data_IF_838505418479
#
_entry.id   IF_838505418479
#
_cell.length_a   1.000
_cell.length_b   1.000
_cell.length_c   1.000
_cell.angle_alpha   90.00
_cell.angle_beta   90.00
_cell.angle_gamma   90.00
#
_symmetry.space_group_name_H-M   'P 1'
#
loop_
_entity.id
_entity.type
_entity.pdbx_description
1 polymer ?
#
# COMPACT_ATOMS: atom_id res chain seq x y z
N UNK A 1 -20.68 30.64 -3.12
CA UNK A 1 -20.42 29.60 -2.93
C UNK A 1 -18.78 29.26 -2.83
N UNK A 2 -18.56 29.13 -1.75
CA UNK A 2 -16.99 29.55 -1.32
C UNK A 2 -16.19 28.73 -1.98
N UNK A 3 -15.09 29.23 -3.30
CA UNK A 3 -14.25 28.94 -4.11
C UNK A 3 -13.39 28.06 -3.06
N UNK A 4 -13.01 28.28 -2.09
CA UNK A 4 -11.73 27.80 -1.19
C UNK A 4 -12.46 26.20 -0.76
N UNK A 5 -13.67 26.61 -0.74
CA UNK A 5 -13.91 24.93 0.09
C UNK A 5 -14.09 23.41 -1.10
N UNK A 6 -14.43 24.16 -2.64
CA UNK A 6 -14.41 23.50 -3.63
C UNK A 6 -12.66 22.69 -3.96
N UNK A 7 -11.83 23.73 -3.77
CA UNK A 7 -10.54 23.82 -3.79
C UNK A 7 -10.08 22.59 -2.80
N UNK A 8 -10.64 22.43 -1.62
CA UNK A 8 -10.30 21.93 0.00
C UNK A 8 -10.67 20.46 -0.98
N UNK A 9 -12.19 20.33 -1.45
CA UNK A 9 -12.50 19.02 -1.77
C UNK A 9 -11.26 18.22 -2.58
N UNK A 10 -11.13 19.15 -3.69
CA UNK A 10 -10.47 18.42 -4.81
C UNK A 10 -9.20 18.10 -4.12
N UNK A 11 -8.65 19.01 -3.74
CA UNK A 11 -7.48 18.35 -2.72
C UNK A 11 -7.25 16.93 -1.97
N UNK A 12 -8.65 16.87 -1.03
CA UNK A 12 -9.07 15.51 -0.51
C UNK A 12 -8.96 15.01 -1.35
N UNK A 13 -10.13 15.06 -2.77
CA UNK A 13 -10.12 13.89 -3.43
C UNK A 13 -8.80 13.35 -4.10
N UNK A 14 -8.12 14.23 -4.30
CA UNK A 14 -6.63 13.87 -5.50
C UNK A 14 -5.79 12.67 -4.37
N UNK A 15 -5.83 13.49 -3.00
CA UNK A 15 -4.94 12.88 -2.14
C UNK A 15 -5.67 11.22 -1.72
N UNK A 16 -6.74 10.87 -1.90
CA UNK A 16 -7.86 9.51 -1.50
C UNK A 16 -7.51 9.12 -2.96
N UNK A 17 -7.29 9.53 -4.25
CA UNK A 17 -7.00 8.55 -5.28
C UNK A 17 -5.36 8.01 -5.57
N UNK A 18 -4.36 9.17 -5.11
CA UNK A 18 -3.29 8.97 -4.71
C UNK A 18 -3.17 7.73 -4.05
N UNK A 19 -3.47 7.74 -2.96
CA UNK A 19 -3.43 6.65 -1.82
C UNK A 19 -4.00 5.14 -2.50
N UNK A 20 -5.20 5.46 -3.15
CA UNK A 20 -5.64 4.16 -4.05
C UNK A 20 -4.99 3.68 -5.14
N UNK A 21 -3.98 4.33 -5.73
CA UNK A 21 -3.12 4.13 -6.81
C UNK A 21 -2.19 3.77 -5.86
N UNK A 22 -1.39 4.06 -5.14
CA UNK A 22 0.08 3.70 -4.63
C UNK A 22 -0.42 1.88 -3.96
N UNK A 23 -1.76 1.70 -3.52
CA UNK A 23 -2.16 0.37 -2.89
C UNK A 23 -2.32 -0.64 -3.71
N UNK A 24 -3.01 -0.32 -5.05
CA UNK A 24 -3.07 -0.86 -6.16
C UNK A 24 -1.84 -1.13 -6.76
N UNK A 25 -0.78 -0.60 -7.25
CA UNK A 25 0.49 -0.67 -7.23
C UNK A 25 0.99 -1.55 -6.66
N UNK A 26 0.82 -1.56 -5.59
CA UNK A 26 1.61 -2.49 -4.45
C UNK A 26 0.66 -3.75 -4.66
N UNK A 27 -0.22 -3.75 -4.64
CA UNK A 27 -0.83 -5.26 -5.08
C UNK A 27 -0.79 -5.85 -6.30
N UNK A 28 -0.87 -5.47 -7.46
CA UNK A 28 -0.18 -5.89 -8.43
C UNK A 28 1.53 -6.14 -8.18
N UNK A 29 2.12 -5.41 -8.23
CA UNK A 29 3.44 -6.05 -7.83
C UNK A 29 3.39 -6.52 -6.96
N UNK A 30 2.94 -7.30 -5.87
CA UNK A 30 2.82 -8.33 -4.92
C UNK A 30 2.58 -9.72 -5.32
N UNK A 31 1.33 -9.67 -6.33
CA UNK A 31 0.57 -10.93 -7.15
C UNK A 31 1.69 -11.54 -7.82
N UNK A 32 2.76 -9.82 -9.16
CA UNK A 32 3.44 -11.02 -9.54
C UNK A 32 4.96 -11.50 -8.79
N UNK A 33 5.01 -10.57 -8.01
CA UNK A 33 6.23 -11.32 -7.05
C UNK A 33 5.79 -12.85 -6.43
N UNK A 34 4.82 -12.84 -6.24
CA UNK A 34 4.55 -14.21 -5.53
C UNK A 34 4.15 -15.05 -6.38
N UNK A 35 3.53 -14.82 -7.79
CA UNK A 35 3.56 -15.77 -8.69
C UNK A 35 4.91 -16.30 -9.38
N UNK A 36 5.72 -14.89 -9.56
CA UNK A 36 7.25 -15.44 -9.87
C UNK A 36 7.46 -16.84 -8.47
N UNK A 37 8.04 -16.43 -7.17
CA UNK A 37 8.00 -17.10 -6.30
C UNK A 37 7.89 -18.61 -6.16
N UNK A 38 6.23 -18.99 -6.92
CA UNK A 38 5.62 -20.31 -6.79
C UNK A 38 6.51 -20.93 -8.09
N UNK A 39 6.52 -20.17 -9.18
CA UNK A 39 7.11 -20.89 -10.51
C UNK A 39 7.97 -21.35 -10.40
N UNK A 40 9.29 -20.39 -9.38
CA UNK A 40 10.40 -20.49 -9.38
C UNK A 40 10.74 -21.77 -8.26
N UNK A 41 9.85 -21.94 -7.26
CA UNK A 41 9.32 -23.16 -6.25
C UNK A 41 9.53 -24.14 -6.81
N UNK A 42 8.52 -24.35 -7.41
CA UNK A 42 7.90 -25.94 -8.04
C UNK A 42 8.85 -26.23 -9.16
N UNK A 43 9.69 -25.34 -10.20
CA UNK A 43 10.38 -25.53 -10.74
C UNK A 43 11.65 -26.18 -9.97
N UNK A 44 12.32 -25.54 -8.87
CA UNK A 44 12.97 -26.36 -8.05
C UNK A 44 12.87 -27.81 -7.39
N UNK A 45 11.69 -27.56 -7.26
CA UNK A 45 10.97 -29.04 -6.73
C UNK A 45 10.92 -29.91 -7.33
N UNK A 46 10.80 -29.76 -8.93
CA UNK A 46 10.40 -30.81 -9.79
C UNK A 46 11.87 -32.04 -10.47
N UNK A 47 13.09 -30.96 -10.20
CA UNK A 47 14.28 -31.48 -10.74
C UNK A 47 15.65 -30.62 -9.84
N UNK A 48 16.02 -30.91 -8.70
CA UNK A 48 16.88 -30.03 -7.83
C UNK A 48 18.53 -30.49 -8.56
N UNK A 49 18.43 -31.09 -9.70
CA UNK A 49 19.72 -31.45 -10.04
C UNK A 49 20.69 -31.14 -11.46
N UNK A 50 19.21 -29.94 -12.30
CA UNK A 50 19.72 -28.73 -13.22
C UNK A 50 20.63 -27.86 -12.45
N UNK A 51 21.26 -27.59 -13.26
CA UNK A 51 22.74 -26.60 -13.55
C UNK A 51 21.88 -24.64 -13.07
N UNK A 52 20.83 -25.42 -13.61
CA UNK A 52 19.87 -23.60 -12.85
C UNK A 52 19.29 -24.20 -11.54
N UNK A 53 19.56 -24.68 -10.57
CA UNK A 53 19.01 -25.17 -9.12
C UNK A 53 19.86 -23.70 -8.27
N UNK A 54 21.06 -23.71 -8.56
CA UNK A 54 21.82 -22.65 -7.98
C UNK A 54 21.23 -20.99 -8.40
N UNK A 55 21.08 -20.57 -9.00
CA UNK A 55 20.25 -19.60 -9.61
C UNK A 55 19.03 -19.23 -9.16
N UNK A 56 18.14 -20.37 -9.03
CA UNK A 56 16.64 -20.69 -8.66
C UNK A 56 16.63 -20.37 -7.22
N UNK A 57 17.66 -20.91 -6.48
CA UNK A 57 17.81 -20.77 -5.26
C UNK A 57 18.33 -19.44 -4.50
N UNK A 58 19.08 -18.96 -5.46
CA UNK A 58 19.33 -17.54 -5.08
C UNK A 58 18.01 -16.53 -5.34
N UNK A 59 17.25 -16.78 -6.38
CA UNK A 59 16.11 -16.06 -6.66
C UNK A 59 15.32 -16.16 -5.57
N UNK A 60 14.94 -17.15 -5.27
CA UNK A 60 13.88 -17.52 -3.93
C UNK A 60 14.35 -16.78 -2.72
N UNK A 61 15.55 -16.51 -2.59
CA UNK A 61 15.90 -15.47 -1.06
C UNK A 61 16.27 -14.12 -1.43
N UNK A 62 16.04 -14.25 -2.56
CA UNK A 62 15.95 -12.59 -3.67
C UNK A 62 14.63 -12.13 -3.52
N UNK A 63 13.77 -12.71 -3.99
CA UNK A 63 12.48 -11.91 -3.77
C UNK A 63 11.08 -11.67 -3.13
N UNK A 64 11.73 -12.48 -1.61
CA UNK A 64 11.13 -11.90 -0.56
C UNK A 64 11.60 -10.60 0.31
N UNK A 65 13.20 -10.49 -0.15
CA UNK A 65 14.09 -9.17 0.15
C UNK A 65 13.23 -8.12 -1.22
N UNK A 66 12.96 -8.31 -2.32
CA UNK A 66 12.80 -7.18 -2.73
C UNK A 66 11.18 -6.79 -2.59
N UNK A 67 10.23 -7.91 -2.20
CA UNK A 67 8.84 -7.87 -1.92
C UNK A 67 8.84 -7.11 -0.76
N UNK A 68 9.63 -7.27 0.26
CA UNK A 68 9.64 -6.65 1.74
C UNK A 68 10.08 -5.08 1.30
N UNK A 69 11.34 -4.92 0.80
CA UNK A 69 11.51 -3.42 -0.03
C UNK A 69 10.35 -2.69 -0.33
N UNK A 70 9.87 -3.37 -0.90
CA UNK A 70 8.64 -2.71 -2.46
C UNK A 70 7.61 -2.45 -1.44
N UNK A 71 7.34 -3.03 -0.22
CA UNK A 71 6.31 -2.82 0.77
C UNK A 71 6.64 -2.01 1.78
N UNK A 72 7.94 -1.78 2.17
CA UNK A 72 8.33 -0.31 2.73
C UNK A 72 8.52 0.95 2.07
N UNK A 73 8.48 0.63 1.09
CA UNK A 73 8.91 2.52 -0.10
C UNK A 73 7.43 2.41 -0.24
N UNK A 74 6.32 1.56 -0.44
CA UNK A 74 5.33 2.25 -0.81
C UNK A 74 4.44 2.42 0.76
N UNK A 75 4.89 2.05 1.86
CA UNK A 75 4.20 2.51 3.14
C UNK A 75 5.17 3.67 3.30
N UNK A 76 6.02 4.13 3.49
CA UNK A 76 6.58 5.46 3.40
C UNK A 76 5.96 6.34 2.75
N UNK A 77 5.45 6.06 1.62
CA UNK A 77 4.64 7.03 0.39
C UNK A 77 3.19 7.04 0.98
N UNK A 78 2.45 5.77 1.38
CA UNK A 78 1.29 5.73 2.02
C UNK A 78 1.32 6.80 3.23
N UNK A 79 2.39 6.67 4.53
CA UNK A 79 2.63 7.70 5.48
C UNK A 79 2.31 9.34 5.03
N UNK A 80 3.18 9.45 4.13
CA UNK A 80 3.09 11.19 3.60
C UNK A 80 2.15 11.14 3.27
N UNK A 81 0.83 10.44 2.55
CA UNK A 81 -0.20 10.79 1.73
C UNK A 81 -1.63 10.75 3.09
N UNK A 82 -1.15 10.07 4.04
CA UNK A 82 -2.33 9.66 5.21
C UNK A 82 -1.78 11.16 5.96
N UNK A 83 -0.48 11.89 5.85
CA UNK A 83 -0.13 12.68 6.99
C UNK A 83 -0.83 14.07 6.53
N UNK A 84 -0.44 13.90 4.89
CA UNK A 84 -1.40 15.37 4.59
C UNK A 84 -2.81 15.58 4.47
N UNK A 85 -3.39 14.22 4.38
CA UNK A 85 -4.65 13.96 4.29
C UNK A 85 -5.32 14.81 5.79
N UNK A 86 -4.40 14.11 7.03
CA UNK A 86 -5.07 14.69 7.60
C UNK A 86 -4.10 15.93 8.67
N UNK A 87 -3.19 16.65 7.94
CA UNK A 87 -3.41 18.40 8.05
C UNK A 87 -4.50 18.76 7.41
N UNK A 88 -4.64 18.64 6.07
CA UNK A 88 -6.01 18.82 5.28
C UNK A 88 -7.73 18.91 6.23
N UNK A 89 -7.63 17.94 6.85
CA UNK A 89 -8.75 17.90 7.72
C UNK A 89 -8.31 18.72 9.00
N UNK A 90 -7.39 19.04 9.32
CA UNK A 90 -6.75 19.76 10.15
C UNK A 90 -7.34 21.29 10.33
N UNK A 91 -6.48 21.82 9.05
CA UNK A 91 -6.70 22.96 8.57
C UNK A 91 -8.23 22.96 8.02
N UNK A 92 -9.27 22.49 7.41
CA UNK A 92 -10.44 22.44 7.49
C UNK A 92 -11.46 22.32 8.49
N UNK A 93 -11.00 21.70 10.03
CA UNK A 93 -11.90 21.79 11.17
C UNK A 93 -11.66 23.12 11.89
N UNK A 94 -10.63 24.23 11.65
CA UNK A 94 -10.46 25.45 11.94
C UNK A 94 -11.34 26.33 11.39
N UNK A 95 -10.97 26.26 9.98
CA UNK A 95 -11.99 27.19 9.28
C UNK A 95 -13.44 27.28 8.60
N UNK A 96 -13.98 26.04 8.89
CA UNK A 96 -15.32 25.88 8.35
C UNK A 96 -15.92 25.33 9.65
N UNK A 97 -17.27 25.48 10.10
CA UNK A 97 -18.64 25.09 10.94
C UNK A 97 -18.55 23.49 10.07
N UNK A 98 -18.78 22.86 11.45
CA UNK A 98 -19.12 21.28 11.75
C UNK A 98 -20.16 20.78 10.77
N UNK A 99 -21.27 21.67 10.38
CA UNK A 99 -22.22 21.52 9.56
C UNK A 99 -21.78 21.36 7.78
N UNK A 100 -20.74 22.10 7.65
CA UNK A 100 -20.48 21.98 6.32
C UNK A 100 -19.21 21.14 6.27
N UNK A 101 -18.40 20.14 7.43
CA UNK A 101 -18.20 19.48 7.81
C UNK A 101 -18.34 18.08 7.63
N UNK A 102 -19.66 17.93 7.63
CA UNK A 102 -20.15 16.62 6.76
C UNK A 102 -19.55 15.82 5.84
N UNK A 103 -19.26 16.68 4.67
CA UNK A 103 -17.93 15.61 3.89
C UNK A 103 -16.99 15.01 4.40
N UNK A 104 -16.94 15.62 5.43
CA UNK A 104 -15.80 14.91 6.72
C UNK A 104 -16.01 13.53 7.37
N UNK A 105 -16.27 13.16 6.50
CA UNK A 105 -17.04 11.77 6.53
C UNK A 105 -17.12 11.14 8.28
N UNK A 106 -18.08 10.37 9.05
CA UNK A 106 -18.10 10.04 10.44
C UNK A 106 -16.95 9.16 10.73
N UNK A 107 -16.25 9.47 11.97
CA UNK A 107 -15.37 8.66 12.07
C UNK A 107 -14.91 7.32 11.83
N UNK A 108 -16.25 6.20 12.32
CA UNK A 108 -16.34 4.79 11.52
C UNK A 108 -15.82 4.74 10.50
N UNK A 109 -16.33 5.51 9.49
CA UNK A 109 -16.13 5.71 7.72
C UNK A 109 -14.83 5.90 7.52
N UNK A 110 -14.06 6.81 8.38
CA UNK A 110 -12.69 7.07 8.09
C UNK A 110 -11.92 6.09 8.67
N UNK A 111 -12.08 5.50 9.65
CA UNK A 111 -11.42 4.31 10.07
C UNK A 111 -11.47 3.13 8.94
N UNK A 112 -12.70 2.75 8.68
CA UNK A 112 -12.93 1.76 7.41
C UNK A 112 -12.08 2.61 6.41
N UNK A 113 -11.54 3.47 6.02
CA UNK A 113 -11.19 3.78 4.57
C UNK A 113 -9.60 3.77 4.83
N UNK A 114 -9.04 4.04 6.25
CA UNK A 114 -7.53 3.44 6.36
C UNK A 114 -7.73 2.28 6.43
N UNK A 115 -8.02 1.62 6.64
CA UNK A 115 -7.78 0.34 7.17
C UNK A 115 -7.13 -0.74 5.77
N UNK A 116 -8.13 -0.17 4.69
CA UNK A 116 -7.18 -1.33 3.14
C UNK A 116 -5.72 -0.58 2.83
N UNK A 117 -5.59 0.58 3.02
CA UNK A 117 -4.40 1.27 3.11
C UNK A 117 -3.17 0.62 3.61
N UNK A 118 -3.84 0.57 5.35
CA UNK A 118 -2.71 0.21 6.53
C UNK A 118 -2.39 -1.73 6.15
N UNK A 119 -3.83 -2.25 6.47
CA UNK A 119 -3.47 -3.81 6.48
C UNK A 119 -3.34 -4.70 5.37
N UNK A 120 -3.44 -3.75 4.19
CA UNK A 120 -3.01 -4.37 2.61
C UNK A 120 -1.13 -4.92 2.79
N UNK A 121 -0.51 -3.44 3.58
CA UNK A 121 0.89 -3.78 3.30
C UNK A 121 1.47 -4.57 4.43
N UNK A 122 0.82 -4.99 5.98
CA UNK A 122 1.28 -5.45 7.05
C UNK A 122 0.58 -6.75 6.18
N UNK A 123 0.36 -7.10 5.16
CA UNK A 123 0.00 -8.70 5.52
C UNK A 123 0.98 -9.29 4.31
N UNK A 124 1.36 -8.18 3.35
CA UNK A 124 2.61 -9.07 2.45
C UNK A 124 3.74 -8.59 3.28
N UNK A 125 4.18 -8.36 4.23
CA UNK A 125 5.10 -7.79 4.87
C UNK A 125 5.56 -8.95 5.38
N UNK A 126 4.21 -9.47 6.33
CA UNK A 126 4.00 -10.86 6.67
C UNK A 126 4.18 -12.00 6.37
N UNK A 127 3.44 -12.27 5.35
CA UNK A 127 3.69 -13.07 4.01
C UNK A 127 5.33 -13.30 3.35
N UNK A 128 5.86 -11.86 3.46
CA UNK A 128 6.88 -12.11 2.78
C UNK A 128 8.52 -12.82 3.91
N UNK A 129 7.91 -11.80 5.12
CA UNK A 129 8.72 -12.18 6.76
C UNK A 129 8.57 -13.93 6.80
N UNK A 130 7.74 -14.44 6.67
CA UNK A 130 7.26 -15.69 6.48
C UNK A 130 7.92 -16.73 5.85
N UNK A 131 8.16 -16.50 4.70
CA UNK A 131 8.53 -17.11 3.49
C UNK A 131 10.36 -16.77 3.30
N UNK A 132 10.92 -15.97 4.04
CA UNK A 132 12.05 -15.78 4.30
C UNK A 132 12.88 -16.45 5.14
N UNK A 133 12.10 -16.35 6.60
CA UNK A 133 12.91 -17.29 7.65
C UNK A 133 12.86 -19.03 8.24
#
# INVERSE_FOLDING_TARGET
MDQDFSLLQARLSHEDDLVNQRVSWLVSSQSFLLTAYAITLNGLAADASKPLAIVQRKLLNLLPVVGIACVLLVCAALIGGLSAINELRRFAATRYQKDRLFLISKPMTQFLGVSAPVLIPIVFLVIWSAVLL
#
